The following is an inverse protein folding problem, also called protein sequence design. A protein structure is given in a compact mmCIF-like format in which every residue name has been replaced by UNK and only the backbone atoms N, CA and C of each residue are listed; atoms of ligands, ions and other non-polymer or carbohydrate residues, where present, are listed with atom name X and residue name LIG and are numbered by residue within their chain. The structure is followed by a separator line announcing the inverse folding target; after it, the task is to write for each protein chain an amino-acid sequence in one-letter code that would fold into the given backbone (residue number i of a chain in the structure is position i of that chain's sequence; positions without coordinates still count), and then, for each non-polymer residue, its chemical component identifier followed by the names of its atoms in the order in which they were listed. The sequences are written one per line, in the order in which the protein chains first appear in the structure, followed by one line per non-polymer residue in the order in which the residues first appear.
data_IF_913575188525
#
_entry.id   IF_913575188525
#
_cell.length_a   1.000
_cell.length_b   1.000
_cell.length_c   1.000
_cell.angle_alpha   90.00
_cell.angle_beta   90.00
_cell.angle_gamma   90.00
#
_symmetry.space_group_name_H-M   'P 1'
#
loop_
_entity.id
_entity.type
_entity.pdbx_description
1 polymer ?
#
# COMPACT_ATOMS: atom_id res chain seq x y z
N UNK A 1 -1.13 14.34 -22.58
CA UNK A 1 -1.66 15.32 -21.92
C UNK A 1 -1.72 14.99 -20.31
N UNK A 2 -1.03 15.01 -19.43
CA UNK A 2 -1.42 14.36 -18.12
C UNK A 2 -2.03 15.31 -17.60
N UNK A 3 -3.39 14.97 -17.31
CA UNK A 3 -4.28 15.63 -16.50
C UNK A 3 -3.67 15.64 -15.16
N UNK A 4 -3.62 17.12 -14.64
CA UNK A 4 -3.15 17.80 -13.51
C UNK A 4 -3.78 17.37 -12.42
N UNK A 5 -3.75 16.88 -11.44
CA UNK A 5 -4.11 16.60 -10.84
C UNK A 5 -4.48 17.82 -9.63
N UNK A 6 -5.21 18.59 -9.68
CA UNK A 6 -5.11 19.45 -8.69
C UNK A 6 -5.13 19.17 -6.88
N UNK A 7 -4.24 19.60 -6.55
CA UNK A 7 -3.42 19.02 -5.10
C UNK A 7 -3.60 20.31 -3.83
N UNK A 8 -4.16 21.25 -4.80
CA UNK A 8 -4.26 22.23 -3.98
C UNK A 8 -6.27 22.82 -3.86
N UNK A 9 -6.97 21.92 -2.76
CA UNK A 9 -8.03 22.56 -2.19
C UNK A 9 -7.81 23.78 -1.13
N UNK A 10 -7.40 24.08 -1.31
CA UNK A 10 -7.65 25.91 -0.13
C UNK A 10 -8.47 25.23 0.71
N UNK A 11 -8.31 25.25 1.80
CA UNK A 11 -8.99 25.80 3.08
C UNK A 11 -9.81 26.69 2.79
N UNK A 12 -11.28 26.44 2.24
CA UNK A 12 -12.60 27.25 2.84
C UNK A 12 -12.37 27.80 3.78
N UNK A 13 -11.94 28.83 4.36
CA UNK A 13 -12.03 29.55 5.84
C UNK A 13 -13.59 29.47 5.99
N UNK A 14 -13.99 28.54 7.00
CA UNK A 14 -15.44 28.34 7.83
C UNK A 14 -16.14 26.96 6.96
N UNK A 15 -15.42 25.76 6.90
CA UNK A 15 -15.46 24.60 6.98
C UNK A 15 -15.74 23.43 8.57
N UNK A 16 -16.58 23.53 8.64
CA UNK A 16 -16.85 22.38 10.18
C UNK A 16 -15.59 21.47 9.56
N UNK A 17 -14.65 21.41 10.83
CA UNK A 17 -13.96 20.57 10.67
C UNK A 17 -14.33 19.10 11.91
N UNK A 18 -13.96 17.81 11.03
CA UNK A 18 -14.30 16.91 11.65
C UNK A 18 -13.00 16.11 12.85
N UNK A 19 -13.39 14.65 13.20
CA UNK A 19 -12.48 14.32 13.74
C UNK A 19 -11.29 13.49 13.32
N UNK A 20 -12.21 13.00 12.05
CA UNK A 20 -11.47 11.80 11.14
C UNK A 20 -10.71 12.75 9.96
N UNK A 21 -11.11 14.35 9.65
CA UNK A 21 -10.18 14.94 8.47
C UNK A 21 -8.64 14.88 9.27
N UNK A 22 -8.26 14.05 8.19
CA UNK A 22 -6.70 14.51 8.07
C UNK A 22 -5.79 16.03 8.15
N UNK A 23 -4.98 16.13 9.19
CA UNK A 23 -4.23 17.62 8.85
C UNK A 23 -3.55 17.87 7.20
N UNK A 24 -3.10 18.87 7.01
CA UNK A 24 -2.41 19.30 5.85
C UNK A 24 -1.22 18.50 5.58
N UNK A 25 -0.65 18.25 6.01
CA UNK A 25 0.36 17.49 6.08
C UNK A 25 0.73 16.12 5.62
N UNK A 26 -0.28 15.56 6.14
CA UNK A 26 -0.89 14.25 6.29
C UNK A 26 -1.26 13.98 4.34
N UNK A 27 -2.16 14.92 3.85
CA UNK A 27 -2.68 15.31 2.60
C UNK A 27 -1.34 15.26 1.64
N UNK A 28 -0.57 15.93 1.46
CA UNK A 28 0.27 16.05 1.14
C UNK A 28 1.35 14.96 1.17
N UNK A 29 1.28 14.08 2.05
CA UNK A 29 2.41 12.89 2.09
C UNK A 29 1.71 11.44 1.31
N UNK A 30 0.13 11.16 1.86
CA UNK A 30 -1.03 10.60 1.44
C UNK A 30 -0.55 9.96 -0.08
N UNK A 31 -0.62 10.40 -1.50
CA UNK A 31 -0.50 10.11 -2.05
C UNK A 31 1.27 8.91 -2.75
N UNK A 32 1.79 9.06 -1.40
CA UNK A 32 3.10 8.42 -1.39
C UNK A 32 3.26 6.93 -1.25
N UNK A 33 2.27 7.11 -0.18
CA UNK A 33 1.71 6.00 1.00
C UNK A 33 0.54 4.73 0.08
N UNK A 34 -0.14 5.48 -1.10
CA UNK A 34 -1.11 4.74 -1.60
C UNK A 34 -0.43 3.90 -2.35
N UNK A 35 0.38 4.46 -3.68
CA UNK A 35 1.12 3.39 -4.22
C UNK A 35 2.29 2.24 -3.59
N UNK A 36 2.27 2.63 -2.60
CA UNK A 36 3.37 1.39 -1.71
C UNK A 36 2.39 0.06 -1.08
N UNK A 37 1.13 0.89 -0.49
CA UNK A 37 0.81 0.22 0.05
C UNK A 37 -0.27 -0.68 -1.06
N UNK A 38 -0.37 0.07 -2.23
CA UNK A 38 -1.10 -1.29 -3.02
C UNK A 38 -0.17 -2.12 -3.61
N UNK A 39 1.46 -1.71 -3.94
CA UNK A 39 1.98 -2.92 -4.00
C UNK A 39 2.32 -3.76 -3.05
N UNK A 40 2.39 -3.62 -1.77
CA UNK A 40 2.47 -4.53 -0.60
C UNK A 40 1.21 -5.62 -0.55
N UNK A 41 0.00 -4.96 -1.14
CA UNK A 41 -0.99 -5.83 -1.51
C UNK A 41 -0.93 -6.75 -2.55
N UNK A 42 -0.13 -6.44 -3.23
CA UNK A 42 0.28 -7.63 -4.54
C UNK A 42 -0.68 -7.13 -6.13
N UNK A 43 -0.50 -8.04 -6.90
CA UNK A 43 -1.62 -8.39 -7.98
C UNK A 43 -2.96 -8.53 -7.34
N UNK A 44 -3.78 -9.24 -6.74
CA UNK A 44 -4.53 -8.54 -6.10
C UNK A 44 -5.10 -7.38 -5.98
N UNK A 45 -4.50 -6.56 -5.38
CA UNK A 45 -4.85 -5.20 -4.72
C UNK A 45 -4.43 -4.37 -5.95
N UNK A 46 -3.46 -4.82 -6.81
CA UNK A 46 -3.20 -3.78 -7.70
C UNK A 46 -4.51 -3.52 -9.06
N UNK A 47 -4.74 -4.60 -9.30
CA UNK A 47 -5.98 -5.42 -9.89
C UNK A 47 -6.99 -4.65 -9.54
N UNK A 48 -7.51 -4.55 -8.35
CA UNK A 48 -8.44 -3.73 -7.81
C UNK A 48 -9.05 -2.07 -8.28
N UNK A 49 -7.44 -1.90 -7.96
CA UNK A 49 -7.02 -0.78 -8.69
C UNK A 49 -7.51 -0.32 -10.03
N UNK A 50 -7.93 -1.07 -10.90
CA UNK A 50 -8.04 -0.92 -12.73
C UNK A 50 -7.44 0.02 -13.35
N UNK A 51 -8.01 1.31 -13.75
CA UNK A 51 -7.65 2.50 -14.84
C UNK A 51 -6.52 3.31 -13.99
N UNK A 52 -6.89 3.31 -12.43
CA UNK A 52 -5.44 4.06 -11.85
C UNK A 52 -4.19 3.20 -12.43
N UNK A 53 -3.67 2.29 -11.94
CA UNK A 53 -2.57 1.44 -12.66
C UNK A 53 -2.15 1.32 -13.75
N UNK A 54 -3.20 0.25 -14.61
CA UNK A 54 -3.18 -0.22 -16.13
C UNK A 54 -4.29 0.79 -16.86
N UNK A 55 -3.87 2.11 -17.61
CA UNK A 55 -4.51 2.61 -18.57
C UNK A 55 -5.05 1.75 -19.56
N UNK A 56 -6.25 2.11 -19.59
CA UNK A 56 -7.17 1.50 -21.07
C UNK A 56 -6.53 2.29 -22.07
N UNK A 57 -6.25 1.72 -23.43
CA UNK A 57 -6.08 2.23 -24.37
C UNK A 57 -7.09 2.89 -25.18
N UNK A 58 -6.71 4.09 -25.80
CA UNK A 58 -7.89 4.82 -26.29
C UNK A 58 -9.47 3.90 -27.32
N UNK A 59 -8.17 2.78 -28.03
CA UNK A 59 -9.15 1.96 -28.91
C UNK A 59 -9.75 0.70 -27.91
N UNK A 60 -8.93 0.60 -27.14
CA UNK A 60 -8.93 -0.98 -25.93
C UNK A 60 -10.89 -0.92 -26.15
N UNK A 61 -11.31 -2.11 -26.02
CA UNK A 61 -12.13 -2.52 -25.76
C UNK A 61 -12.48 -2.65 -24.59
N UNK A 62 -13.66 -2.18 -23.66
CA UNK A 62 -13.94 -2.54 -22.08
C UNK A 62 -13.58 -4.27 -21.70
N UNK A 63 -14.48 -5.07 -22.53
CA UNK A 63 -14.04 -6.47 -22.52
C UNK A 63 -12.29 -7.07 -22.57
N UNK A 64 -11.82 -6.62 -23.74
CA UNK A 64 -10.43 -6.66 -23.88
C UNK A 64 -9.61 -6.37 -22.67
N UNK A 65 -9.65 -4.76 -22.36
CA UNK A 65 -9.35 -4.48 -21.15
C UNK A 65 -9.47 -5.13 -19.78
N UNK A 66 -10.77 -5.72 -19.60
CA UNK A 66 -11.27 -6.39 -18.75
C UNK A 66 -10.47 -7.83 -18.56
N UNK A 67 -10.13 -8.44 -19.64
CA UNK A 67 -9.52 -9.54 -19.74
C UNK A 67 -8.18 -9.52 -19.54
N UNK A 68 -7.39 -8.59 -20.17
CA UNK A 68 -6.08 -8.32 -19.49
C UNK A 68 -5.83 -7.85 -18.29
N UNK A 69 -6.82 -6.97 -17.77
CA UNK A 69 -6.61 -6.55 -15.99
C UNK A 69 -6.74 -8.05 -15.29
N UNK A 70 -7.73 -9.04 -15.91
CA UNK A 70 -7.78 -10.34 -15.17
C UNK A 70 -6.46 -11.38 -15.21
N UNK A 71 -5.72 -10.95 -16.27
CA UNK A 71 -4.31 -11.71 -16.42
C UNK A 71 -3.19 -10.93 -15.80
N UNK A 72 -3.04 -9.69 -15.44
CA UNK A 72 -1.64 -8.98 -15.32
C UNK A 72 -1.58 -9.41 -13.89
N UNK A 73 -0.46 -9.35 -13.75
CA UNK A 73 0.58 -10.11 -12.68
C UNK A 73 1.60 -8.78 -12.12
N UNK A 74 1.86 -8.17 -10.85
CA UNK A 74 2.22 -7.13 -10.82
C UNK A 74 3.73 -8.11 -10.08
N UNK A 75 4.84 -7.70 -10.36
CA UNK A 75 6.07 -8.04 -10.36
C UNK A 75 6.36 -7.93 -8.89
N UNK A 76 7.02 -8.56 -7.53
CA UNK A 76 6.89 -8.78 -6.43
C UNK A 76 8.35 -7.79 -6.20
N UNK A 77 8.79 -6.97 -6.87
CA UNK A 77 10.23 -6.19 -6.54
C UNK A 77 9.87 -5.69 -5.44
N UNK A 78 9.26 -4.58 -5.22
CA UNK A 78 9.34 -4.23 -3.90
C UNK A 78 8.89 -4.54 -2.65
N UNK A 79 8.37 -5.30 -2.66
CA UNK A 79 7.93 -6.37 -1.36
C UNK A 79 9.06 -7.02 -1.02
N UNK A 80 9.74 -7.79 -1.89
CA UNK A 80 11.08 -8.31 -2.02
C UNK A 80 12.31 -7.68 -1.48
N UNK A 81 12.14 -6.19 -2.05
CA UNK A 81 13.43 -5.46 -1.41
C UNK A 81 13.21 -4.96 -0.13
N UNK A 82 11.91 -4.42 0.74
CA UNK A 82 11.46 -4.14 1.85
C UNK A 82 12.10 -5.15 2.89
N UNK A 83 11.32 -6.31 2.26
CA UNK A 83 11.93 -7.41 3.44
C UNK A 83 13.39 -7.62 3.86
N UNK A 84 14.34 -7.84 2.24
CA UNK A 84 15.75 -7.67 2.40
C UNK A 84 16.27 -6.77 3.21
N UNK A 85 15.45 -5.36 2.71
CA UNK A 85 16.19 -4.10 3.55
C UNK A 85 15.97 -4.45 5.32
N UNK A 86 14.40 -4.45 5.22
CA UNK A 86 14.29 -4.87 7.25
C UNK A 86 15.35 -5.83 7.86
N UNK A 87 15.33 -6.97 7.34
CA UNK A 87 16.03 -7.88 7.28
C UNK A 87 18.19 -7.51 7.48
N UNK A 88 18.20 -6.68 6.73
CA UNK A 88 19.42 -6.60 7.24
C UNK A 88 19.94 -5.60 8.27
N UNK A 89 18.73 -4.50 8.48
CA UNK A 89 18.52 -3.22 9.50
C UNK A 89 18.64 -4.13 10.90
N UNK A 90 17.94 -5.21 11.00
CA UNK A 90 17.36 -6.13 12.14
C UNK A 90 18.61 -7.34 12.27
N UNK A 91 19.61 -7.62 11.06
CA UNK A 91 20.13 -8.44 11.41
C UNK A 91 21.05 -9.39 13.05
N UNK A 92 21.41 -7.88 13.57
CA UNK A 92 21.80 -7.86 14.72
C UNK A 92 20.82 -7.38 15.95
N UNK A 93 20.23 -8.73 16.75
CA UNK A 93 19.27 -8.52 18.00
C UNK A 93 19.02 -7.23 18.40
N UNK A 94 18.80 -6.59 18.88
CA UNK A 94 18.23 -5.11 19.75
C UNK A 94 18.95 -5.55 21.14
N UNK A 95 20.30 -5.29 22.30
CA UNK A 95 20.46 -5.11 23.22
C UNK A 95 19.96 -4.19 24.04
N UNK A 96 19.54 -4.02 25.21
CA UNK A 96 19.27 -3.03 26.03
C UNK A 96 20.03 -3.21 27.40
N UNK A 97 21.10 -2.48 27.94
CA UNK A 97 21.56 -2.40 28.76
C UNK A 97 20.73 -1.86 29.82
N UNK A 98 21.31 -1.84 30.72
CA UNK A 98 20.36 -1.15 32.39
C UNK A 98 19.32 -1.02 32.41
N UNK A 99 18.46 -2.02 32.25
CA UNK A 99 17.07 -1.83 31.85
C UNK A 99 16.71 -2.66 33.25
N UNK A 100 15.39 -2.01 33.77
CA UNK A 100 14.73 -2.24 35.16
C UNK A 100 14.34 -3.80 34.64
N UNK A 101 14.50 -4.82 35.48
CA UNK A 101 14.01 -6.10 35.48
C UNK A 101 12.16 -6.22 35.14
N UNK A 102 11.67 -5.37 35.71
CA UNK A 102 10.16 -5.16 35.12
C UNK A 102 9.97 -4.60 33.79
N UNK A 103 11.25 -4.27 33.11
CA UNK A 103 10.98 -3.52 31.46
C UNK A 103 11.43 -4.86 30.98
N UNK A 104 12.39 -5.32 31.06
CA UNK A 104 13.11 -6.29 30.62
C UNK A 104 12.03 -7.90 30.41
N UNK A 105 10.87 -8.20 31.80
CA UNK A 105 10.07 -8.99 31.52
C UNK A 105 8.97 -8.62 30.18
N UNK A 106 8.90 -7.58 30.07
CA UNK A 106 7.46 -6.94 28.95
C UNK A 106 8.61 -6.85 27.39
N UNK A 107 9.78 -7.00 27.54
CA UNK A 107 10.31 -7.09 26.04
C UNK A 107 10.31 -8.99 25.67
N UNK A 108 9.95 -9.80 26.18
CA UNK A 108 9.30 -10.75 26.10
C UNK A 108 7.78 -11.05 24.90
N UNK A 109 7.35 -9.93 25.18
CA UNK A 109 6.18 -9.57 24.66
C UNK A 109 5.65 -8.20 24.74
N UNK A 110 6.43 -7.44 23.69
CA UNK A 110 5.98 -5.82 23.65
C UNK A 110 4.77 -5.32 23.35
N UNK A 111 3.69 -6.05 22.43
CA UNK A 111 2.32 -5.50 21.83
C UNK A 111 0.99 -6.31 22.71
N UNK A 112 1.55 -7.18 23.87
CA UNK A 112 0.28 -7.96 23.93
C UNK A 112 0.04 -9.45 22.84
N UNK A 113 0.88 -9.34 21.76
CA UNK A 113 0.14 -10.29 20.83
C UNK A 113 1.27 -11.47 20.69
N UNK A 114 2.59 -11.92 21.83
CA UNK A 114 3.53 -12.67 21.56
C UNK A 114 4.74 -12.56 21.01
N UNK A 115 5.07 -10.74 20.55
CA UNK A 115 5.92 -10.86 19.67
C UNK A 115 7.20 -9.86 20.33
N UNK A 116 8.06 -10.45 20.70
CA UNK A 116 9.62 -10.37 21.36
C UNK A 116 9.61 -9.06 20.99
N UNK A 117 10.63 -8.08 21.50
CA UNK A 117 11.20 -6.95 21.05
C UNK A 117 11.90 -7.04 19.43
N UNK A 118 12.66 -7.95 19.24
CA UNK A 118 13.10 -8.24 18.19
C UNK A 118 12.22 -8.29 17.03
N UNK A 119 11.32 -9.11 16.92
CA UNK A 119 10.05 -9.46 15.95
C UNK A 119 9.45 -8.21 15.76
N UNK A 120 8.99 -7.13 17.11
CA UNK A 120 8.60 -5.96 16.98
C UNK A 120 9.13 -4.72 16.09
N UNK A 121 10.22 -5.27 16.65
CA UNK A 121 11.90 -4.11 15.77
C UNK A 121 11.65 -4.27 14.65
N UNK A 122 11.75 -5.51 13.76
CA UNK A 122 11.48 -6.09 12.37
C UNK A 122 10.33 -5.08 11.91
N UNK A 123 8.77 -5.65 12.34
CA UNK A 123 7.75 -5.05 11.85
C UNK A 123 7.97 -3.87 12.01
N UNK A 124 8.16 -2.88 13.01
CA UNK A 124 8.13 -1.21 12.87
C UNK A 124 9.45 -1.30 12.10
N UNK A 125 10.82 -1.28 11.93
CA UNK A 125 11.60 -1.22 10.49
C UNK A 125 10.77 -1.11 9.06
N UNK A 126 10.10 -2.18 8.60
CA UNK A 126 9.52 -2.85 8.21
C UNK A 126 8.36 -1.01 7.75
N UNK A 127 7.46 -0.96 8.86
CA UNK A 127 6.71 0.34 8.75
C UNK A 127 7.11 1.40 8.14
N UNK A 128 8.95 1.67 8.82
CA UNK A 128 9.16 2.93 8.69
C UNK A 128 10.29 2.83 6.70
N UNK A 129 10.43 1.72 6.65
CA UNK A 129 11.18 1.85 5.24
C UNK A 129 10.07 1.98 4.23
N UNK A 130 8.79 1.51 4.78
CA UNK A 130 7.37 1.64 3.47
C UNK A 130 6.88 2.67 3.39
N UNK A 131 6.87 3.82 4.33
CA UNK A 131 6.22 5.03 5.02
C UNK A 131 6.83 6.27 5.11
N UNK A 132 8.03 6.15 5.35
CA UNK A 132 9.21 7.04 5.82
C UNK A 132 9.54 6.96 7.61
N UNK A 133 8.31 6.60 7.87
CA UNK A 133 8.29 7.06 9.63
C UNK A 133 6.95 6.33 9.63
N UNK A 134 6.98 5.80 11.47
CA UNK A 134 6.03 5.03 11.97
C UNK A 134 5.24 5.88 13.19
N UNK A 135 4.75 5.40 14.01
CA UNK A 135 4.27 6.21 15.40
C UNK A 135 4.59 4.68 15.91
N UNK A 136 4.93 5.30 17.46
CA UNK A 136 4.44 4.26 18.49
C UNK A 136 4.41 4.99 19.73
N UNK A 137 2.98 4.18 19.99
CA UNK A 137 2.11 4.78 21.12
C UNK A 137 2.57 3.33 22.76
N UNK A 138 2.78 3.96 23.41
CA UNK A 138 3.05 3.56 24.50
C UNK A 138 1.43 3.34 25.13
N UNK A 139 0.60 2.30 25.18
CA UNK A 139 -0.71 2.17 25.93
C UNK A 139 -1.12 1.49 27.24
N UNK A 140 -1.85 1.57 27.77
CA UNK A 140 -1.85 0.53 29.17
C UNK A 140 -3.42 0.25 28.78
N UNK A 141 -3.72 -0.85 29.37
CA UNK A 141 -5.42 -0.97 30.25
C UNK A 141 -6.26 -0.08 30.75
N UNK A 142 -7.79 -0.32 30.52
CA UNK A 142 -7.97 0.45 30.85
C UNK A 142 -8.01 0.26 32.48
N UNK A 143 -8.55 1.60 33.23
CA UNK A 143 -8.53 1.94 34.42
C UNK A 143 -9.44 0.78 35.47
N UNK A 144 -8.42 -0.32 36.29
CA UNK A 144 -9.29 -1.28 37.21
C UNK A 144 -9.34 -2.45 35.95
N UNK A 145 -8.74 -2.68 35.22
CA UNK A 145 -8.46 -3.74 34.46
C UNK A 145 -6.76 -4.88 34.90
N UNK A 146 -6.48 -5.56 35.17
CA UNK A 146 -5.21 -5.89 35.17
C UNK A 146 -4.73 -6.25 34.03
N UNK A 147 -3.24 -5.39 33.93
CA UNK A 147 -2.53 -5.33 32.89
C UNK A 147 -1.20 -4.90 33.17
N UNK A 148 -0.63 -5.15 31.94
CA UNK A 148 0.62 -4.06 31.77
C UNK A 148 0.52 -3.27 30.64
N UNK A 149 1.60 -1.98 30.52
CA UNK A 149 1.72 -1.29 29.13
C UNK A 149 2.15 -2.31 28.15
N UNK A 150 1.42 -1.45 27.00
CA UNK A 150 1.92 -2.46 25.91
C UNK A 150 2.21 -1.07 24.66
N UNK A 151 3.00 -1.96 23.76
CA UNK A 151 3.22 -0.80 22.30
C UNK A 151 2.48 -1.25 21.30
N UNK A 152 1.81 -0.01 20.96
CA UNK A 152 0.83 -0.29 19.95
C UNK A 152 1.76 0.69 18.06
N UNK A 153 1.91 0.36 17.33
CA UNK A 153 2.45 0.89 16.01
C UNK A 153 1.43 0.98 15.23
N UNK A 154 1.52 2.45 14.95
CA UNK A 154 0.83 3.42 13.76
C UNK A 154 1.50 3.65 12.53
N UNK A 155 1.00 3.55 11.54
CA UNK A 155 1.30 3.70 10.15
C UNK A 155 0.97 5.08 10.35
N UNK A 156 1.50 5.76 9.20
CA UNK A 156 1.27 7.24 8.75
C UNK A 156 -0.05 7.42 8.78
N UNK A 157 -0.50 6.45 7.25
CA UNK A 157 -2.17 6.42 7.22
C UNK A 157 -2.74 6.75 8.88
N UNK A 158 -2.53 5.78 9.49
CA UNK A 158 -3.43 6.33 11.05
C UNK A 158 -3.60 7.16 12.00
N UNK A 159 -2.52 8.17 11.39
CA UNK A 159 -1.60 9.54 12.30
C UNK A 159 -2.88 10.34 11.42
N UNK A 160 -4.27 10.71 11.92
CA UNK A 160 -4.48 11.55 10.93
C UNK A 160 -4.52 13.12 11.28
N UNK A 161 -3.92 13.29 12.48
CA UNK A 161 -3.52 14.38 12.60
C UNK A 161 -2.70 14.78 14.06
N UNK A 162 -1.89 15.89 14.14
CA UNK A 162 -1.30 16.24 15.09
C UNK A 162 -1.12 17.90 15.26
N UNK A 163 -1.15 18.20 16.95
CA UNK A 163 -0.74 19.41 17.57
C UNK A 163 0.57 19.26 18.37
N UNK A 164 1.21 20.48 18.29
CA UNK A 164 2.61 20.38 19.04
C UNK A 164 2.70 21.96 20.07
N UNK A 165 2.95 22.06 20.98
CA UNK A 165 3.12 23.39 21.72
C UNK A 165 4.63 23.30 22.33
N UNK A 166 5.11 24.01 22.65
CA UNK A 166 6.84 24.73 22.85
C UNK A 166 6.42 25.13 24.54
N UNK A 167 7.08 22.89 25.51
CA UNK A 167 7.20 23.29 26.93
C UNK A 167 8.64 23.34 26.96
N UNK A 168 8.79 23.99 27.80
CA UNK A 168 10.15 24.56 28.19
C UNK A 168 11.53 24.04 27.10
N UNK A 169 11.20 24.84 26.09
CA UNK A 169 12.26 24.86 25.10
C UNK A 169 12.18 23.40 24.31
N UNK A 170 11.17 22.90 24.28
CA UNK A 170 10.79 21.68 23.95
C UNK A 170 9.77 21.40 22.82
N UNK A 171 9.44 20.57 21.69
CA UNK A 171 8.32 20.53 20.95
C UNK A 171 7.56 19.10 21.30
N UNK A 172 6.46 19.51 22.10
CA UNK A 172 5.89 18.36 22.75
C UNK A 172 4.49 18.22 21.90
N UNK A 173 3.92 17.25 21.94
CA UNK A 173 2.22 16.62 21.43
C UNK A 173 1.75 17.13 22.62
N UNK A 174 0.25 18.45 21.65
CA UNK A 174 -0.43 18.78 22.29
C UNK A 174 -1.69 18.10 21.92
N UNK A 175 -1.78 17.62 20.91
CA UNK A 175 -3.20 16.47 20.70
C UNK A 175 -2.42 15.62 19.59
N UNK A 176 -2.80 14.39 19.53
CA UNK A 176 -2.84 13.18 18.67
C UNK A 176 -4.10 12.61 17.92
N UNK A 177 -4.13 12.68 17.02
CA UNK A 177 -5.50 11.82 16.21
C UNK A 177 -5.23 10.63 15.54
N UNK A 178 -5.65 9.32 16.24
CA UNK A 178 -5.04 7.98 15.61
C UNK A 178 -6.27 7.07 14.96
N UNK A 179 -6.67 6.94 13.84
CA UNK A 179 -7.71 6.24 12.99
C UNK A 179 -7.38 4.74 13.20
N UNK A 180 -7.62 4.00 14.36
CA UNK A 180 -8.26 2.42 14.84
C UNK A 180 -8.78 2.02 14.08
N UNK A 181 -8.98 0.71 13.73
CA UNK A 181 -9.71 -0.44 13.42
C UNK A 181 -10.24 -1.59 14.33
N UNK A 182 -10.79 -1.76 14.85
CA UNK A 182 -11.16 -2.63 16.15
C UNK A 182 -12.45 -4.15 15.34
N UNK A 183 -11.81 -5.16 16.05
CA UNK A 183 -12.96 -5.72 15.88
C UNK A 183 -13.72 -6.50 17.04
N UNK A 184 -14.92 -6.44 16.84
CA UNK A 184 -16.24 -6.32 18.02
C UNK A 184 -16.99 -7.75 17.85
N UNK A 185 -17.44 -8.76 18.91
CA UNK A 185 -17.89 -9.84 18.66
C UNK A 185 -19.39 -9.07 18.12
N UNK A 186 -19.81 -10.19 16.80
CA UNK A 186 -21.10 -9.31 16.26
C UNK A 186 -21.97 -10.67 16.21
N UNK A 187 -23.05 -11.13 17.36
CA UNK A 187 -23.76 -12.59 17.54
C UNK A 187 -22.68 -13.82 18.33
N UNK A 188 -23.23 -14.69 18.11
CA UNK A 188 -22.34 -15.73 18.32
C UNK A 188 -20.76 -16.12 17.63
N UNK A 189 -20.99 -15.85 16.47
CA UNK A 189 -19.95 -16.37 15.95
C UNK A 189 -19.67 -15.57 14.34
N UNK A 190 -20.18 -14.30 14.55
CA UNK A 190 -19.69 -13.20 13.94
C UNK A 190 -18.60 -12.32 14.79
N UNK A 191 -18.08 -11.23 13.98
CA UNK A 191 -17.09 -10.32 14.00
C UNK A 191 -17.92 -9.18 12.94
N UNK A 192 -17.74 -7.93 13.37
CA UNK A 192 -17.57 -6.51 12.63
C UNK A 192 -16.19 -5.72 13.09
N UNK A 193 -15.94 -5.40 11.97
CA UNK A 193 -15.31 -4.35 11.97
C UNK A 193 -15.66 -2.82 12.45
N UNK A 194 -15.42 -1.83 13.24
CA UNK A 194 -16.10 -0.49 13.92
C UNK A 194 -14.55 0.26 13.58
N UNK A 195 -14.80 1.17 12.81
CA UNK A 195 -13.51 2.02 12.66
C UNK A 195 -13.81 3.47 13.85
N UNK A 196 -13.05 4.03 14.73
CA UNK A 196 -12.91 4.69 15.61
C UNK A 196 -11.72 5.73 15.43
N UNK A 197 -11.90 7.14 15.86
CA UNK A 197 -10.46 7.89 16.21
C UNK A 197 -10.49 8.02 17.38
N UNK A 198 -8.92 7.86 17.84
CA UNK A 198 -8.49 7.79 19.14
C UNK A 198 -7.69 9.23 19.63
N UNK A 199 -8.50 10.47 20.10
CA UNK A 199 -8.13 11.61 20.28
C UNK A 199 -6.77 11.56 21.55
N UNK A 200 -5.83 11.65 21.37
CA UNK A 200 -4.94 11.91 22.61
C UNK A 200 -4.79 13.51 23.06
N UNK A 201 -5.05 13.75 24.28
CA UNK A 201 -4.22 14.86 24.99
C UNK A 201 -3.38 14.88 26.11
N UNK A 202 -2.23 15.97 26.31
CA UNK A 202 -2.10 15.73 28.07
C UNK A 202 -3.29 15.54 29.38
N UNK A 203 -3.23 14.36 29.02
CA UNK A 203 -3.85 13.78 30.51
C UNK A 203 -5.02 12.97 30.06
N UNK A 204 -5.34 13.18 29.16
CA UNK A 204 -7.29 12.96 28.69
C UNK A 204 -7.06 11.83 27.13
N UNK A 205 -7.75 11.16 26.87
CA UNK A 205 -8.12 10.48 25.90
C UNK A 205 -9.63 10.74 25.27
N UNK A 206 -9.90 10.37 24.50
CA UNK A 206 -11.71 10.16 23.96
C UNK A 206 -11.85 9.38 22.53
N UNK A 207 -12.47 8.52 22.34
CA UNK A 207 -12.56 7.54 21.60
C UNK A 207 -13.72 8.20 20.38
N UNK A 208 -13.70 8.40 19.44
CA UNK A 208 -15.04 8.65 18.75
C UNK A 208 -15.37 7.48 17.64
N UNK A 209 -16.35 6.68 17.45
CA UNK A 209 -16.77 5.53 16.97
C UNK A 209 -17.68 6.03 15.53
N UNK A 210 -17.27 5.61 14.45
CA UNK A 210 -18.13 5.84 13.17
C UNK A 210 -19.49 4.89 13.29
N UNK A 211 -20.37 5.72 13.43
CA UNK A 211 -21.85 5.60 13.17
C UNK A 211 -21.66 4.86 12.27
N UNK A 212 -22.41 3.53 11.75
CA UNK A 212 -22.82 2.47 10.30
C UNK A 212 -23.84 2.83 9.86
N UNK A 213 -25.17 3.66 10.16
CA UNK A 213 -25.94 4.32 9.59
C UNK A 213 -25.63 5.60 9.12
N UNK A 214 -25.31 6.52 9.74
CA UNK A 214 -24.98 7.76 9.57
C UNK A 214 -23.82 8.30 8.81
N UNK A 215 -22.46 7.72 9.39
CA UNK A 215 -21.00 7.64 9.02
C UNK A 215 -20.18 8.58 9.40
N UNK A 216 -21.22 9.07 10.67
CA UNK A 216 -20.89 10.31 11.38
C UNK A 216 -19.78 9.92 12.54
N UNK A 217 -19.21 10.17 13.08
CA UNK A 217 -18.19 9.83 14.30
C UNK A 217 -18.76 10.85 15.55
N UNK A 218 -18.98 9.89 16.53
CA UNK A 218 -19.76 10.01 17.49
C UNK A 218 -18.59 9.68 19.32
N UNK A 219 -18.70 10.75 20.15
CA UNK A 219 -17.83 10.44 21.26
C UNK A 219 -18.53 9.02 22.03
N UNK A 220 -17.94 7.85 22.00
CA UNK A 220 -17.96 6.50 22.64
C UNK A 220 -17.63 6.28 24.24
N UNK A 221 -16.56 6.89 24.37
CA UNK A 221 -15.55 6.69 25.23
C UNK A 221 -14.64 7.95 25.82
N UNK A 222 -14.46 8.07 26.83
CA UNK A 222 -13.32 9.24 27.31
C UNK A 222 -12.97 8.73 28.86
N UNK A 223 -11.59 9.14 29.01
CA UNK A 223 -11.14 8.73 30.20
C UNK A 223 -10.08 10.07 30.52
N UNK A 224 -9.26 9.53 31.62
CA UNK A 224 -8.39 10.34 32.18
C UNK A 224 -7.14 9.70 31.95
N UNK A 225 -5.65 9.75 31.48
CA UNK A 225 -4.29 9.48 31.48
C UNK A 225 -3.20 10.10 32.71
N UNK A 226 -2.78 8.87 33.36
CA UNK A 226 -2.34 9.18 34.63
C UNK A 226 -0.69 9.65 34.15
N UNK A 227 -0.41 9.86 32.76
CA UNK A 227 0.90 10.66 32.10
C UNK A 227 0.66 11.88 31.88
N UNK A 228 1.12 13.07 32.12
CA UNK A 228 1.32 14.39 32.14
C UNK A 228 1.19 14.71 30.55
N UNK A 229 1.71 13.52 29.80
CA UNK A 229 2.38 13.53 28.36
C UNK A 229 2.19 12.95 27.33
N UNK A 230 1.32 13.02 26.19
CA UNK A 230 1.39 11.82 25.19
C UNK A 230 2.23 11.09 24.90
N UNK A 231 2.52 9.92 25.48
CA UNK A 231 3.42 8.72 25.45
C UNK A 231 3.48 8.05 23.99
N UNK A 232 4.10 9.10 22.96
CA UNK A 232 4.10 8.75 21.96
C UNK A 232 5.55 9.28 21.23
N UNK A 233 5.86 8.13 20.41
CA UNK A 233 7.59 8.45 20.02
C UNK A 233 7.29 7.89 18.28
N UNK A 234 8.05 8.89 17.49
CA UNK A 234 8.48 8.75 16.04
C UNK A 234 9.47 8.28 15.75
N UNK A 235 9.28 7.12 14.84
CA UNK A 235 10.38 6.30 14.50
C UNK A 235 10.36 6.59 12.61
N UNK A 236 11.74 7.35 12.45
CA UNK A 236 11.94 7.53 10.88
C UNK A 236 13.20 7.31 10.46
N UNK A 237 13.46 6.84 9.00
CA UNK A 237 13.99 6.59 8.01
C UNK A 237 14.92 7.69 7.44
N UNK A 238 13.55 9.04 6.70
CA UNK A 238 14.31 10.03 6.07
C UNK A 238 13.39 10.96 7.00
N UNK A 239 13.69 11.66 7.73
CA UNK A 239 12.80 12.72 8.46
C UNK A 239 13.14 14.10 8.21
N UNK A 240 12.17 14.92 7.75
CA UNK A 240 11.99 15.84 6.82
C UNK A 240 11.62 16.84 8.06
N UNK A 241 10.55 16.62 8.94
CA UNK A 241 10.07 17.42 9.88
C UNK A 241 9.62 16.39 10.33
N UNK A 242 8.73 16.89 11.95
CA UNK A 242 8.30 16.45 12.98
C UNK A 242 6.55 15.44 12.15
N UNK A 243 6.59 14.51 12.06
CA UNK A 243 5.48 13.61 11.27
C UNK A 243 5.51 13.78 9.91
N UNK A 244 6.79 14.64 9.35
CA UNK A 244 6.91 14.53 8.15
C UNK A 244 8.01 13.75 7.31
N UNK A 245 7.98 12.92 6.91
CA UNK A 245 9.46 12.19 6.25
C UNK A 245 9.33 11.97 5.01
N UNK A 246 10.28 11.25 3.56
CA UNK A 246 9.89 10.67 2.52
C UNK A 246 10.23 9.42 2.65
N UNK A 247 9.32 7.96 1.81
CA UNK A 247 9.58 7.23 1.66
C UNK A 247 11.15 6.81 0.97
N UNK A 248 11.92 5.81 1.64
CA UNK A 248 13.61 5.35 1.21
C UNK A 248 13.14 5.14 -0.22
N UNK A 249 11.96 3.95 -0.75
CA UNK A 249 11.93 3.25 -1.45
C UNK A 249 11.50 4.01 -2.58
N UNK A 250 10.89 4.93 -2.67
CA UNK A 250 9.75 5.67 -3.02
C UNK A 250 10.09 5.53 -4.75
N UNK A 251 11.40 5.77 -5.27
CA UNK A 251 11.54 5.48 -6.32
C UNK A 251 11.26 3.98 -6.82
N UNK A 252 11.87 2.93 -6.22
CA UNK A 252 11.40 2.20 -6.41
C UNK A 252 9.95 1.87 -6.51
N UNK A 253 8.95 2.02 -6.01
CA UNK A 253 7.28 2.09 -6.11
C UNK A 253 7.15 2.31 -7.88
N UNK A 254 7.70 3.60 -8.15
CA UNK A 254 7.54 3.81 -9.30
C UNK A 254 8.14 3.01 -10.26
N UNK A 255 9.20 2.70 -10.41
CA UNK A 255 9.67 1.56 -11.29
C UNK A 255 9.30 0.37 -11.43
N UNK A 256 8.76 -0.41 -9.81
CA UNK A 256 8.00 -1.35 -10.01
C UNK A 256 6.40 -0.84 -10.93
N UNK A 257 6.09 0.14 -10.42
CA UNK A 257 4.58 -0.03 -11.57
C UNK A 257 4.69 0.75 -12.58
N UNK A 258 5.86 0.89 -13.02
CA UNK A 258 6.55 0.80 -14.80
C UNK A 258 6.58 -0.74 -15.20
N UNK A 259 7.52 -1.34 -14.28
CA UNK A 259 7.49 -2.94 -14.86
C UNK A 259 5.68 -3.82 -14.84
N UNK A 260 5.24 -3.05 -13.84
CA UNK A 260 3.82 -3.88 -14.01
C UNK A 260 2.79 -3.70 -15.36
N UNK A 261 3.09 -2.12 -15.94
CA UNK A 261 2.58 -1.90 -16.64
C UNK A 261 3.23 -2.76 -18.18
N UNK A 262 4.22 -2.74 -18.38
CA UNK A 262 5.29 -3.36 -19.50
C UNK A 262 4.92 -4.98 -19.34
N UNK A 263 4.66 -4.97 -18.34
CA UNK A 263 4.36 -7.06 -18.02
C UNK A 263 3.07 -7.06 -18.77
N UNK A 264 2.34 -5.93 -17.86
CA UNK A 264 0.72 -6.30 -18.58
C UNK A 264 0.93 -6.32 -20.02
N UNK A 265 1.08 -5.59 -20.60
CA UNK A 265 1.43 -5.11 -21.89
C UNK A 265 2.14 -6.43 -22.72
N UNK A 266 3.07 -6.87 -22.53
CA UNK A 266 3.65 -8.28 -23.03
C UNK A 266 3.21 -9.36 -22.84
N UNK A 267 2.45 -9.64 -22.02
CA UNK A 267 1.66 -10.71 -21.27
C UNK A 267 0.33 -10.48 -22.32
N UNK A 268 -0.05 -9.55 -22.56
CA UNK A 268 -1.29 -9.26 -23.21
C UNK A 268 -1.37 -9.44 -24.84
N UNK A 269 0.18 -9.25 -25.37
CA UNK A 269 0.60 -9.27 -26.76
C UNK A 269 0.67 -10.94 -26.83
N UNK A 270 1.71 -11.56 -26.09
CA UNK A 270 1.99 -12.94 -25.70
C UNK A 270 0.60 -13.82 -26.14
N UNK A 271 0.19 -13.23 -25.40
CA UNK A 271 -1.56 -13.68 -25.70
C UNK A 271 -1.99 -14.54 -26.35
N UNK A 272 -2.50 -12.63 -27.47
CA UNK A 272 -2.85 -12.53 -28.82
C UNK A 272 -2.05 -13.07 -30.15
N UNK A 273 -1.26 -13.44 -29.91
CA UNK A 273 0.02 -13.46 -30.80
C UNK A 273 0.02 -14.97 -30.93
N UNK A 274 -0.50 -16.03 -29.59
CA UNK A 274 -0.34 -17.32 -29.40
C UNK A 274 -1.46 -17.78 -30.05
N UNK A 275 -2.18 -17.43 -30.64
CA UNK A 275 -3.39 -17.77 -31.32
C UNK A 275 -3.59 -17.14 -32.63
N UNK A 276 -2.88 -17.91 -33.88
CA UNK A 276 -2.77 -17.51 -34.86
C UNK A 276 -4.38 -17.56 -35.94
N UNK A 277 -4.26 -16.51 -36.34
CA UNK A 277 -5.43 -16.31 -37.33
C UNK A 277 -5.49 -16.94 -38.47
N UNK A 278 -6.48 -17.31 -38.49
CA UNK A 278 -6.56 -17.86 -40.32
C UNK A 278 -7.54 -16.55 -40.86
N UNK A 279 -6.52 -16.31 -41.83
CA UNK A 279 -7.15 -15.88 -43.09
C UNK A 279 -7.66 -16.52 -44.26
N UNK A 280 -8.82 -16.40 -44.73
CA UNK A 280 -9.50 -16.44 -46.18
C UNK A 280 -9.24 -15.52 -47.24
N UNK A 281 -8.73 -15.94 -48.20
CA UNK A 281 -8.67 -14.72 -49.36
C UNK A 281 -9.62 -15.52 -50.41
N UNK A 282 -9.89 -14.81 -51.29
CA UNK A 282 -11.13 -14.99 -52.19
C UNK A 282 -11.91 -15.42 -52.33
N UNK A 283 -12.85 -15.46 -51.54
CA UNK A 283 -14.00 -16.09 -50.71
C UNK A 283 -15.13 -14.95 -50.80
N UNK A 284 -16.45 -15.10 -51.66
CA UNK A 284 -17.46 -14.37 -51.64
C UNK A 284 -17.95 -13.39 -50.10
N UNK A 285 -17.98 -12.06 -50.07
CA UNK A 285 -18.97 -11.89 -48.97
C UNK A 285 -20.20 -12.25 -48.26
N UNK A 286 -20.78 -13.29 -49.11
CA UNK A 286 -21.90 -14.06 -49.06
C UNK A 286 -21.60 -15.56 -48.48
N UNK A 287 -20.33 -16.04 -48.11
CA UNK A 287 -20.09 -16.57 -47.65
C UNK A 287 -20.66 -16.89 -46.05
N UNK A 288 -21.39 -18.31 -45.69
CA UNK A 288 -21.49 -18.47 -44.57
C UNK A 288 -20.62 -18.79 -44.10
N UNK A 289 -20.43 -18.47 -42.22
CA UNK A 289 -19.57 -18.87 -41.20
C UNK A 289 -18.69 -20.06 -41.57
N UNK A 290 -17.75 -19.94 -41.91
CA UNK A 290 -16.17 -20.59 -42.11
C UNK A 290 -16.22 -21.68 -40.89
N UNK A 291 -16.82 -23.09 -40.67
CA UNK A 291 -16.03 -23.46 -39.15
C UNK A 291 -14.59 -23.80 -39.56
N UNK A 292 -13.80 -23.46 -38.70
CA UNK A 292 -12.68 -24.34 -38.75
C UNK A 292 -12.25 -25.24 -37.51
N UNK A 293 -12.29 -26.32 -37.92
CA UNK A 293 -11.67 -27.49 -36.35
C UNK A 293 -10.96 -28.71 -36.79
N UNK A 294 -10.50 -29.36 -35.77
CA UNK A 294 -9.55 -30.20 -36.19
C UNK A 294 -10.39 -31.30 -36.74
N UNK A 295 -9.89 -31.81 -38.07
CA UNK A 295 -10.84 -32.97 -39.02
C UNK A 295 -11.86 -32.03 -39.99
N UNK A 296 -11.61 -31.03 -39.81
CA UNK A 296 -12.94 -30.11 -41.14
C UNK A 296 -12.02 -30.26 -42.52
N UNK A 297 -12.48 -30.57 -43.82
CA UNK A 297 -12.15 -30.53 -44.78
C UNK A 297 -12.85 -28.76 -45.12
N UNK A 298 -11.98 -28.16 -45.47
CA UNK A 298 -12.62 -26.64 -46.15
C UNK A 298 -11.77 -26.44 -47.68
N UNK A 299 -13.73 -26.59 -48.52
CA UNK A 299 -13.38 -26.60 -49.74
C UNK A 299 -12.88 -24.96 -50.28
N UNK A 300 -11.98 -24.75 -50.87
CA UNK A 300 -11.98 -23.64 -51.64
C UNK A 300 -12.03 -22.92 -53.31
N UNK A 301 -12.71 -22.39 -53.63
CA UNK A 301 -12.98 -21.79 -54.62
C UNK A 301 -11.75 -21.98 -55.40
N UNK A 302 -11.44 -21.65 -57.07
CA UNK A 302 -10.48 -21.64 -58.31
C UNK A 302 -9.34 -20.85 -57.40
N UNK A 303 -9.81 -19.19 -56.97
CA UNK A 303 -8.81 -18.91 -56.61
C UNK A 303 -8.87 -18.11 -55.50
N UNK A 304 -9.55 -19.15 -54.66
CA UNK A 304 -9.61 -19.16 -52.89
C UNK A 304 -8.60 -19.50 -52.30
N UNK A 305 -7.84 -19.13 -51.13
CA UNK A 305 -6.72 -19.97 -50.43
C UNK A 305 -6.68 -19.20 -48.82
N UNK A 306 -6.22 -20.03 -48.07
CA UNK A 306 -6.48 -19.77 -46.51
C UNK A 306 -4.87 -19.89 -45.89
N UNK A 307 -4.76 -19.03 -45.17
CA UNK A 307 -3.41 -18.90 -44.36
C UNK A 307 -3.58 -18.76 -42.50
N UNK A 308 -2.55 -19.11 -42.82
CA UNK A 308 -2.48 -18.39 -40.79
C UNK A 308 -1.34 -17.50 -40.74
N UNK A 309 -2.42 -16.28 -40.25
CA UNK A 309 -1.36 -15.29 -39.95
C UNK A 309 -0.70 -14.71 -38.71
N UNK A 310 0.63 -15.40 -38.38
CA UNK A 310 1.04 -15.29 -37.27
C UNK A 310 1.39 -13.50 -36.84
N UNK A 311 1.68 -13.21 -35.99
CA UNK A 311 2.38 -12.11 -35.31
C UNK A 311 4.30 -12.48 -35.58
N UNK A 312 4.96 -11.48 -36.28
CA UNK A 312 6.31 -11.17 -36.74
C UNK A 312 6.69 -11.39 -35.26
N UNK A 313 6.15 -10.74 -34.45
CA UNK A 313 7.03 -11.10 -32.58
C UNK A 313 8.21 -10.11 -32.76
N UNK A 314 8.46 -9.46 -33.46
CA UNK A 314 9.80 -8.09 -33.89
C UNK A 314 9.72 -7.07 -32.09
N UNK A 315 8.63 -7.13 -31.51
CA UNK A 315 8.10 -6.17 -30.74
C UNK A 315 8.43 -6.55 -29.53
N UNK A 316 8.37 -7.72 -29.46
CA UNK A 316 8.21 -8.75 -27.80
C UNK A 316 9.78 -8.38 -26.98
N UNK A 317 10.86 -8.25 -28.16
CA UNK A 317 12.19 -8.46 -27.71
C UNK A 317 12.43 -6.95 -26.87
N UNK A 318 11.83 -5.65 -27.72
CA UNK A 318 12.11 -4.62 -27.02
C UNK A 318 11.28 -4.82 -25.56
N UNK A 319 10.06 -5.09 -25.44
CA UNK A 319 9.51 -5.14 -24.24
C UNK A 319 10.26 -6.55 -23.27
N UNK A 320 10.76 -7.12 -23.37
CA UNK A 320 11.61 -8.18 -22.76
C UNK A 320 13.09 -6.85 -22.29
N UNK A 321 13.55 -7.00 -22.84
CA UNK A 321 14.64 -6.05 -22.97
C UNK A 321 14.31 -4.75 -21.76
N UNK A 322 13.49 -4.34 -22.09
CA UNK A 322 12.80 -3.31 -21.17
C UNK A 322 12.08 -3.27 -19.79
N UNK A 323 12.12 -4.77 -19.68
CA UNK A 323 11.68 -5.42 -18.31
C UNK A 323 12.81 -5.99 -17.31
N UNK A 324 13.93 -6.33 -18.15
CA UNK A 324 15.18 -6.37 -17.91
C UNK A 324 15.90 -5.57 -17.25
N UNK A 325 15.80 -4.35 -18.20
CA UNK A 325 16.24 -2.99 -17.56
C UNK A 325 15.81 -2.26 -16.50
N UNK A 326 14.42 -2.54 -16.17
CA UNK A 326 13.76 -2.31 -15.00
C UNK A 326 14.25 -3.07 -13.80
N UNK A 327 14.13 -4.04 -14.19
CA UNK A 327 15.16 -5.29 -12.94
C UNK A 327 16.27 -4.98 -12.77
N UNK A 328 17.15 -4.50 -13.04
CA UNK A 328 18.44 -4.23 -12.88
C UNK A 328 18.30 -2.88 -12.35
N UNK A 329 17.63 -1.30 -12.54
CA UNK A 329 17.55 -0.83 -12.42
C UNK A 329 17.17 -0.33 -10.83
N UNK A 330 16.15 -1.46 -10.52
CA UNK A 330 15.24 -1.61 -9.19
C UNK A 330 16.11 -2.39 -8.44
N UNK A 331 17.23 -3.55 -8.81
CA UNK A 331 18.33 -3.78 -8.11
C UNK A 331 19.05 -3.03 -7.82
N UNK A 332 19.85 -2.30 -9.03
CA UNK A 332 20.71 -1.25 -8.45
C UNK A 332 20.27 0.11 -7.53
N UNK A 333 19.13 0.11 -7.70
CA UNK A 333 18.43 0.89 -6.54
C UNK A 333 18.63 0.47 -4.70
N UNK A 334 18.08 -0.55 -5.09
CA UNK A 334 18.15 -1.58 -4.05
C UNK A 334 19.40 -1.53 -3.59
N UNK A 335 20.19 -2.16 -3.97
CA UNK A 335 21.70 -2.35 -3.56
C UNK A 335 22.63 -0.43 -2.98
N UNK A 336 22.17 0.18 -3.59
CA UNK A 336 22.62 1.59 -3.30
C UNK A 336 21.68 1.78 -1.67
N UNK A 337 20.32 1.80 -1.70
CA UNK A 337 19.96 1.67 -0.38
C UNK A 337 20.65 0.94 0.91
N UNK A 338 21.44 -0.30 0.70
CA UNK A 338 21.81 -1.20 1.28
C UNK A 338 23.17 -0.65 1.61
N UNK A 339 23.89 -0.19 0.86
CA UNK A 339 25.39 0.37 0.70
C UNK A 339 25.26 2.09 1.19
N UNK A 340 24.01 2.43 1.59
CA UNK A 340 24.18 3.88 2.34
C UNK A 340 25.03 4.78 1.25
N UNK A 341 24.67 4.99 -0.16
CA UNK A 341 25.26 5.65 -1.22
C UNK A 341 24.22 6.58 -1.74
#
# INVERSE_FOLDING_TARGET
MYSGYNYYSRDKAGTETFVNDPNAAWQIQEPHWILIEDLMGGSYEMRKKHRRYLPQEPRELDESYDNRLARSVCPPFYQRLERMLAGMLTRKPVRLTDVADVIREQLFDVDLQGNDLNVWTYETARKVIRYGHCGVLVDAPAAGQNGRPYWVTYSPREILGWRTELDDGQQKFSQLRLLEHVFEPDGLYGEKEVEQVRVLTPGKFEIHRKDSETGDYKLFDEGVMSLPEIPFSVAYSNRINLMESRPPMEDIAELNLKAYQVQSDLDNQLHISAVPMLAFYGFPQSAEEVSAGPGEAIAFPAEGRAEYIESKGTSYNAQFQRLEQLSGQINELGLAAVLGQ
#
